data_IF_443259384674
#
_entry.id   IF_443259384674
#
_cell.length_a   1.000
_cell.length_b   1.000
_cell.length_c   1.000
_cell.angle_alpha   90.00
_cell.angle_beta   90.00
_cell.angle_gamma   90.00
#
_symmetry.space_group_name_H-M   'P 1'
#
loop_
_entity.id
_entity.type
_entity.pdbx_description
1 polymer ?
#
# COMPACT_ATOMS: atom_id res chain seq x y z
N UNK A 1 -20.59 16.98 -3.37
CA UNK A 1 -21.66 17.96 -4.17
C UNK A 1 -21.02 18.05 -5.17
N UNK A 2 -20.20 17.74 -6.66
CA UNK A 2 -19.29 18.11 -7.37
C UNK A 2 -19.86 18.99 -8.48
N UNK A 3 -21.31 19.14 -8.65
CA UNK A 3 -21.67 20.22 -9.18
C UNK A 3 -22.20 21.34 -8.93
N UNK A 4 -22.04 21.72 -7.53
CA UNK A 4 -21.96 23.07 -7.05
C UNK A 4 -20.66 23.13 -6.21
N UNK A 5 -20.05 22.70 -6.45
CA UNK A 5 -18.42 22.71 -5.84
C UNK A 5 -18.47 22.47 -4.41
N UNK A 6 -19.30 21.80 -3.62
CA UNK A 6 -19.44 21.89 -2.12
C UNK A 6 -18.55 20.87 -1.90
N UNK A 7 -17.54 20.53 -1.02
CA UNK A 7 -17.45 19.31 -0.68
C UNK A 7 -18.28 19.08 1.18
N UNK A 8 -18.63 17.78 1.31
CA UNK A 8 -19.27 17.49 1.99
C UNK A 8 -18.31 16.46 3.01
N UNK A 9 -18.27 16.40 4.58
CA UNK A 9 -17.52 15.55 5.21
C UNK A 9 -18.29 14.34 5.32
N UNK A 10 -17.70 13.47 4.58
CA UNK A 10 -17.81 12.12 4.43
C UNK A 10 -17.39 10.92 5.94
N UNK A 11 -18.59 10.52 6.81
CA UNK A 11 -17.89 9.26 7.78
C UNK A 11 -17.60 7.58 6.48
N UNK A 12 -15.79 8.00 7.15
CA UNK A 12 -15.38 6.38 6.15
C UNK A 12 -15.53 5.13 6.91
N UNK A 13 -16.34 5.66 8.50
CA UNK A 13 -16.53 4.06 9.08
C UNK A 13 -15.05 3.79 9.59
N UNK A 14 -15.16 3.14 10.33
CA UNK A 14 -14.25 2.23 11.17
C UNK A 14 -13.77 1.01 10.54
N UNK A 15 -12.22 1.13 10.01
CA UNK A 15 -11.29 -0.14 9.12
C UNK A 15 -10.91 -1.12 10.09
N UNK A 16 -10.54 -2.30 9.95
CA UNK A 16 -9.33 -3.54 10.92
C UNK A 16 -8.11 -2.79 11.09
N UNK A 17 -7.40 -2.48 12.23
CA UNK A 17 -6.59 -2.49 12.03
C UNK A 17 -5.29 -3.28 11.65
N UNK A 18 -4.41 -3.04 11.13
CA UNK A 18 -3.76 -4.43 10.28
C UNK A 18 -3.30 -5.53 11.84
N UNK A 19 -2.93 -5.06 13.20
CA UNK A 19 -2.67 -6.04 14.21
C UNK A 19 -4.22 -6.98 13.82
N UNK A 20 -5.86 -6.74 14.37
CA UNK A 20 -6.98 -7.33 13.76
C UNK A 20 -6.77 -8.45 12.50
N UNK A 21 -6.24 -8.28 11.17
CA UNK A 21 -6.16 -8.35 10.36
C UNK A 21 -5.43 -9.68 10.43
N UNK A 22 -4.37 -9.26 10.54
CA UNK A 22 -3.36 -10.39 10.97
C UNK A 22 -3.51 -11.53 11.86
N UNK A 23 -3.96 -11.08 13.27
CA UNK A 23 -4.84 -11.73 13.67
C UNK A 23 -5.81 -12.80 13.22
N UNK A 24 -6.65 -12.30 12.41
CA UNK A 24 -8.21 -13.22 11.93
C UNK A 24 -7.26 -13.99 10.51
N UNK A 25 -6.13 -13.73 9.59
CA UNK A 25 -5.49 -14.54 8.75
C UNK A 25 -4.95 -15.70 9.20
N UNK A 26 -4.15 -15.85 10.51
CA UNK A 26 -3.39 -16.61 11.36
C UNK A 26 -4.70 -17.58 12.02
N UNK A 27 -5.89 -17.18 12.75
CA UNK A 27 -6.82 -17.65 13.22
C UNK A 27 -7.49 -18.99 11.83
N UNK A 28 -7.95 -17.98 10.69
CA UNK A 28 -8.55 -18.52 10.12
C UNK A 28 -7.57 -19.95 9.03
N UNK A 29 -6.69 -19.46 9.03
CA UNK A 29 -5.39 -19.67 7.82
C UNK A 29 -5.63 -19.11 6.57
N UNK A 30 -6.48 -18.20 6.44
CA UNK A 30 -6.78 -17.31 5.00
C UNK A 30 -5.69 -16.31 4.44
N UNK A 31 -4.88 -16.19 3.90
CA UNK A 31 -3.94 -14.87 3.60
C UNK A 31 -4.96 -13.99 2.95
N UNK A 32 -4.81 -12.46 3.66
CA UNK A 32 -5.51 -11.47 3.13
C UNK A 32 -4.49 -10.71 2.32
N UNK A 33 -5.22 -10.04 1.48
CA UNK A 33 -4.67 -9.20 0.43
C UNK A 33 -4.90 -8.00 0.81
N UNK A 34 -3.53 -7.01 0.88
CA UNK A 34 -2.59 -7.34 -0.03
C UNK A 34 -1.76 -8.19 1.07
N UNK A 35 -0.93 -8.88 0.34
CA UNK A 35 0.15 -10.00 0.80
C UNK A 35 1.48 -9.81 0.71
N UNK A 36 2.04 -10.23 1.72
CA UNK A 36 3.37 -9.69 2.01
C UNK A 36 4.26 -9.94 0.39
N UNK A 37 4.05 -10.56 0.08
CA UNK A 37 4.65 -10.62 -1.35
C UNK A 37 4.32 -8.98 -2.11
N UNK A 38 3.01 -8.55 -1.73
CA UNK A 38 2.68 -7.43 -3.15
C UNK A 38 4.10 -6.21 -1.64
N UNK A 39 3.90 -6.77 -0.49
CA UNK A 39 4.65 -5.83 0.29
C UNK A 39 6.47 -5.79 -0.35
N UNK A 40 6.57 -7.05 -0.22
CA UNK A 40 7.91 -7.03 -0.66
C UNK A 40 8.25 -6.36 -2.12
N UNK A 41 7.48 -6.79 -3.14
CA UNK A 41 7.18 -5.83 -4.41
C UNK A 41 7.76 -4.26 -4.11
N UNK A 42 6.63 -3.91 -2.95
CA UNK A 42 6.92 -2.29 -2.78
C UNK A 42 8.31 -1.69 -1.74
N UNK A 43 8.49 -2.78 -1.14
CA UNK A 43 9.82 -2.28 -0.68
C UNK A 43 11.07 -1.73 -1.99
N UNK A 44 10.92 -2.92 -2.49
CA UNK A 44 12.00 -2.84 -4.00
C UNK A 44 11.92 -1.25 -4.38
N UNK A 45 10.91 -1.02 -4.20
CA UNK A 45 10.47 0.79 -4.98
C UNK A 45 10.77 1.36 -4.28
N UNK A 46 10.73 1.32 -3.38
CA UNK A 46 10.97 2.33 -1.99
C UNK A 46 12.41 2.23 -1.61
N UNK A 47 13.10 1.39 -1.69
CA UNK A 47 14.83 1.18 -1.79
C UNK A 47 15.16 2.19 -3.26
N UNK A 48 14.66 1.74 -4.39
CA UNK A 48 15.07 2.65 -5.84
C UNK A 48 14.90 3.56 -5.55
N UNK A 49 13.75 4.46 -4.49
CA UNK A 49 13.63 5.89 -4.42
C UNK A 49 14.52 6.58 -3.66
N UNK A 50 15.35 5.87 -2.74
CA UNK A 50 15.90 6.11 -1.73
C UNK A 50 17.45 6.26 -2.61
N UNK A 51 17.93 5.22 -3.43
CA UNK A 51 19.02 5.32 -4.47
C UNK A 51 19.22 6.33 -5.24
N UNK A 52 17.69 6.85 -5.64
CA UNK A 52 17.32 7.79 -7.17
C UNK A 52 17.55 9.10 -6.29
N UNK A 53 17.49 9.46 -4.89
CA UNK A 53 17.65 10.95 -4.03
C UNK A 53 18.74 10.97 -3.87
N UNK A 54 19.63 9.80 -3.86
CA UNK A 54 21.04 9.87 -3.35
C UNK A 54 21.95 10.40 -4.32
N UNK A 55 21.18 9.48 -5.69
CA UNK A 55 21.96 9.70 -6.71
C UNK A 55 21.64 11.17 -8.12
N UNK A 56 20.25 11.96 -7.25
CA UNK A 56 20.11 12.86 -8.07
C UNK A 56 19.94 12.65 -9.25
N UNK A 57 19.13 11.39 -9.75
CA UNK A 57 19.02 11.13 -11.26
C UNK A 57 17.92 10.01 -11.04
N UNK A 58 17.33 10.19 -12.08
CA UNK A 58 16.19 9.02 -12.63
C UNK A 58 16.69 7.74 -12.57
N UNK A 59 15.73 6.79 -11.74
CA UNK A 59 16.12 5.38 -11.61
C UNK A 59 14.59 4.72 -12.23
N UNK A 60 14.86 3.71 -13.04
CA UNK A 60 13.71 3.07 -13.52
C UNK A 60 13.63 1.90 -12.58
N UNK A 61 11.97 2.09 -12.25
CA UNK A 61 11.70 1.01 -11.32
C UNK A 61 10.81 0.19 -12.03
N UNK A 62 11.44 -1.15 -12.60
CA UNK A 62 11.65 -2.43 -13.50
C UNK A 62 10.61 -3.07 -12.24
N UNK A 63 9.13 -3.06 -12.14
CA UNK A 63 8.23 -3.97 -11.72
C UNK A 63 8.03 -5.42 -12.43
N UNK A 64 9.06 -6.19 -11.85
CA UNK A 64 9.35 -7.25 -12.44
C UNK A 64 7.92 -7.89 -12.30
N UNK A 65 6.90 -7.96 -13.46
CA UNK A 65 5.62 -7.80 -12.50
C UNK A 65 5.55 -9.67 -13.62
N UNK A 66 6.29 -10.78 -13.13
CA UNK A 66 5.93 -12.10 -12.87
C UNK A 66 4.92 -12.79 -12.37
#
# INVERSE_FOLDING_TARGET
DMENAKWQVLDAGSVPTNYQRFVDAVRNGVQAEPSFRHAAELQKVLDLAVVSDERRAELRAHADTQ
#
